data_IF_804941522775
#
_entry.id   IF_804941522775
#
_cell.length_a   1.000
_cell.length_b   1.000
_cell.length_c   1.000
_cell.angle_alpha   90.00
_cell.angle_beta   90.00
_cell.angle_gamma   90.00
#
_symmetry.space_group_name_H-M   'P 1'
#
loop_
_entity.id
_entity.type
_entity.pdbx_description
1 polymer ?
#
# COMPACT_ATOMS: atom_id res chain seq x y z
N UNK A 1 -6.07 -23.69 19.23
CA UNK A 1 -5.65 -23.17 18.24
C UNK A 1 -4.68 -23.29 17.18
N UNK A 2 -4.42 -23.14 15.79
CA UNK A 2 -3.32 -23.68 14.83
C UNK A 2 -3.51 -21.99 14.76
N UNK A 3 -1.86 -21.73 14.43
CA UNK A 3 -1.33 -20.81 13.87
C UNK A 3 -0.47 -21.21 12.89
N UNK A 4 -1.16 -20.29 11.53
CA UNK A 4 -0.12 -20.37 10.26
C UNK A 4 1.24 -19.45 10.54
N UNK A 5 1.95 -20.20 9.86
CA UNK A 5 3.10 -19.43 9.79
C UNK A 5 4.00 -19.42 8.14
N UNK A 6 4.81 -18.20 7.96
CA UNK A 6 5.09 -18.10 6.56
C UNK A 6 6.88 -17.69 6.62
N UNK A 7 7.18 -18.71 6.73
CA UNK A 7 9.03 -18.37 6.92
C UNK A 7 9.87 -18.05 5.48
N UNK A 8 10.99 -17.26 5.33
CA UNK A 8 11.70 -16.85 3.97
C UNK A 8 12.76 -16.67 4.16
N UNK A 9 13.99 -17.59 3.11
CA UNK A 9 15.37 -17.14 3.38
C UNK A 9 16.20 -17.49 2.11
N UNK A 10 16.72 -16.90 1.75
CA UNK A 10 17.67 -16.90 0.10
C UNK A 10 18.94 -16.25 -0.46
N UNK A 11 19.65 -16.55 -1.19
CA UNK A 11 21.21 -16.42 -1.77
C UNK A 11 20.80 -15.75 -3.20
N UNK A 12 21.74 -14.81 -3.48
CA UNK A 12 21.58 -14.25 -4.78
C UNK A 12 22.06 -15.10 -5.95
N UNK A 13 22.05 -14.31 -7.41
CA UNK A 13 21.58 -14.42 -8.44
C UNK A 13 21.59 -13.22 -9.39
N UNK A 14 23.02 -12.60 -9.71
CA UNK A 14 23.13 -11.59 -10.36
C UNK A 14 22.33 -11.84 -12.05
N UNK A 15 21.34 -11.07 -12.07
CA UNK A 15 20.77 -11.39 -13.31
C UNK A 15 20.76 -9.60 -14.05
N UNK A 16 20.88 -9.17 -15.23
CA UNK A 16 20.55 -8.06 -15.45
C UNK A 16 18.94 -7.38 -16.11
N UNK A 17 17.75 -7.55 -14.80
CA UNK A 17 16.56 -7.00 -15.32
C UNK A 17 16.11 -6.41 -14.22
N UNK A 18 15.03 -5.28 -14.29
CA UNK A 18 15.28 -4.19 -13.87
C UNK A 18 14.20 -3.81 -12.47
N UNK A 19 14.00 -5.05 -11.82
CA UNK A 19 13.38 -4.86 -10.80
C UNK A 19 13.91 -5.43 -9.44
N UNK A 20 15.45 -4.78 -9.01
CA UNK A 20 15.70 -5.41 -8.01
C UNK A 20 15.62 -5.23 -6.61
N UNK A 21 14.94 -6.08 -5.85
CA UNK A 21 13.99 -6.29 -4.50
C UNK A 21 12.76 -6.42 -4.46
N UNK A 22 12.01 -7.07 -5.80
CA UNK A 22 10.25 -7.38 -5.48
C UNK A 22 10.64 -8.77 -5.38
N UNK A 23 9.44 -9.13 -4.65
CA UNK A 23 9.21 -10.73 -4.88
C UNK A 23 7.59 -10.67 -4.73
N UNK A 24 6.76 -11.18 -5.68
CA UNK A 24 5.50 -11.16 -5.60
C UNK A 24 5.12 -12.99 -5.71
N UNK A 25 4.13 -12.73 -5.20
CA UNK A 25 3.70 -14.56 -4.60
C UNK A 25 2.19 -14.05 -5.07
N UNK A 26 1.91 -15.22 -5.66
CA UNK A 26 0.59 -15.86 -5.99
C UNK A 26 0.26 -17.11 -5.21
N UNK A 27 -0.64 -16.99 -4.67
CA UNK A 27 -0.96 -17.94 -3.60
C UNK A 27 -2.34 -19.08 -3.73
N UNK A 28 -1.56 -20.49 -3.68
CA UNK A 28 -2.38 -21.54 -3.81
C UNK A 28 -2.05 -21.81 -5.30
N UNK A 29 -1.13 -21.40 -6.20
CA UNK A 29 -0.75 -21.48 -7.23
C UNK A 29 0.39 -22.91 -7.65
N UNK A 30 -0.15 -23.68 -8.17
CA UNK A 30 1.04 -24.84 -8.58
C UNK A 30 2.54 -24.88 -8.93
N UNK A 31 3.39 -25.26 -7.96
CA UNK A 31 4.70 -25.07 -8.60
C UNK A 31 5.34 -24.51 -9.78
N UNK A 32 4.74 -25.99 -10.84
CA UNK A 32 4.41 -25.89 -12.38
C UNK A 32 3.92 -24.45 -12.78
N UNK A 33 3.24 -24.18 -12.35
CA UNK A 33 2.70 -23.10 -12.71
C UNK A 33 3.01 -21.45 -12.18
N UNK A 34 4.24 -21.44 -11.44
CA UNK A 34 4.42 -20.71 -10.14
C UNK A 34 5.06 -19.26 -10.97
N UNK A 35 5.14 -18.77 -12.01
CA UNK A 35 6.24 -17.62 -11.83
C UNK A 35 6.18 -16.71 -12.98
N UNK A 36 4.76 -16.42 -13.75
CA UNK A 36 4.70 -15.47 -14.84
C UNK A 36 5.19 -14.37 -14.89
N UNK A 37 5.44 -13.15 -15.67
CA UNK A 37 5.63 -12.10 -15.94
C UNK A 37 3.72 -11.62 -16.55
N UNK A 38 3.10 -11.25 -15.50
CA UNK A 38 1.92 -10.02 -15.19
C UNK A 38 1.77 -9.33 -16.19
N UNK A 39 1.03 -9.07 -17.30
CA UNK A 39 0.79 -7.47 -17.97
C UNK A 39 0.18 -6.81 -17.20
N UNK A 40 -0.39 -6.95 -16.21
CA UNK A 40 -1.41 -5.92 -15.61
C UNK A 40 -0.69 -5.28 -14.29
N UNK A 41 0.45 -5.77 -14.04
CA UNK A 41 0.95 -4.83 -13.03
C UNK A 41 2.08 -4.23 -13.94
N UNK A 42 2.75 -4.25 -14.98
CA UNK A 42 3.61 -4.05 -16.16
C UNK A 42 4.64 -4.69 -15.99
N UNK A 43 4.68 -6.07 -16.00
CA UNK A 43 5.36 -6.89 -16.58
C UNK A 43 6.21 -7.31 -14.82
N UNK A 44 6.15 -7.28 -13.61
CA UNK A 44 6.70 -8.05 -12.97
C UNK A 44 5.99 -9.78 -12.89
N UNK A 45 7.10 -9.77 -11.93
CA UNK A 45 7.49 -11.54 -11.93
C UNK A 45 6.25 -11.98 -10.52
N UNK A 46 5.45 -12.70 -11.03
CA UNK A 46 4.94 -13.54 -9.49
C UNK A 46 5.90 -15.14 -9.24
N UNK A 47 5.33 -15.45 -8.33
CA UNK A 47 6.03 -17.05 -8.16
C UNK A 47 4.98 -17.79 -7.34
N UNK A 48 4.70 -18.60 -6.90
CA UNK A 48 3.74 -20.14 -5.82
C UNK A 48 4.27 -19.62 -4.84
N UNK A 49 3.55 -20.05 -4.10
CA UNK A 49 4.17 -19.83 -2.45
C UNK A 49 4.60 -21.04 -2.17
N UNK A 50 4.85 -22.27 -2.75
CA UNK A 50 5.01 -23.62 -2.08
C UNK A 50 6.97 -23.25 -1.26
N UNK A 51 7.86 -22.61 -1.98
CA UNK A 51 8.74 -22.36 -0.74
C UNK A 51 8.79 -21.11 0.28
N UNK A 52 7.49 -20.60 0.61
CA UNK A 52 7.11 -19.87 1.55
C UNK A 52 6.29 -19.89 2.47
N UNK A 53 5.60 -20.71 2.36
CA UNK A 53 4.55 -21.87 3.37
C UNK A 53 5.47 -22.67 4.23
N UNK A 54 5.04 -22.94 5.92
CA UNK A 54 5.25 -24.25 6.62
C UNK A 54 4.37 -24.54 7.28
N UNK A 55 2.75 -24.57 6.29
CA UNK A 55 1.84 -24.85 6.68
C UNK A 55 0.11 -24.34 5.96
N UNK A 56 -0.18 -25.09 5.56
CA UNK A 56 -1.43 -24.65 4.91
C UNK A 56 -2.08 -26.05 3.88
N UNK A 57 -2.75 -26.05 2.84
CA UNK A 57 -3.24 -26.56 1.63
C UNK A 57 -3.31 -25.62 0.67
N UNK A 58 -2.90 -26.16 -0.62
CA UNK A 58 -3.22 -24.85 -1.70
C UNK A 58 -5.11 -25.28 -2.47
N UNK A 59 -5.73 -24.65 -2.04
CA UNK A 59 -7.32 -24.36 -1.97
C UNK A 59 -7.36 -23.90 -3.69
N UNK A 60 -7.47 -25.08 -4.19
CA UNK A 60 -7.41 -24.82 -6.03
C UNK A 60 -8.70 -23.64 -6.02
N UNK A 61 -9.01 -22.76 -6.84
CA UNK A 61 -9.64 -21.73 -7.80
C UNK A 61 -10.51 -22.57 -8.73
N UNK A 62 -11.62 -22.19 -9.28
CA UNK A 62 -12.49 -22.49 -10.56
C UNK A 62 -11.46 -23.03 -11.63
N UNK A 63 -11.56 -23.94 -12.86
CA UNK A 63 -10.61 -24.03 -13.73
C UNK A 63 -10.31 -23.03 -14.83
N UNK A 64 -10.26 -21.65 -14.15
CA UNK A 64 -10.29 -20.99 -15.47
C UNK A 64 -9.42 -19.59 -15.36
N UNK A 65 -8.05 -20.39 -14.61
CA UNK A 65 -7.10 -19.25 -13.62
C UNK A 65 -6.15 -19.35 -13.27
N UNK A 66 -4.97 -20.15 -14.13
CA UNK A 66 -3.13 -20.64 -13.56
C UNK A 66 -2.21 -20.36 -14.75
N UNK A 67 -1.38 -20.58 -14.52
CA UNK A 67 0.22 -20.68 -14.78
C UNK A 67 1.27 -19.32 -14.83
N UNK A 68 3.17 -19.51 -15.38
CA UNK A 68 3.61 -20.41 -15.05
C UNK A 68 5.00 -20.09 -14.80
N UNK A 69 6.29 -21.26 -13.70
CA UNK A 69 7.79 -20.43 -13.82
C UNK A 69 8.18 -20.19 -11.92
N UNK A 70 9.37 -19.70 -11.59
CA UNK A 70 9.56 -19.76 -9.67
C UNK A 70 10.51 -18.69 -9.63
N UNK A 71 10.51 -18.25 -8.19
CA UNK A 71 11.87 -17.45 -7.11
C UNK A 71 11.50 -15.81 -6.94
N UNK A 72 12.41 -15.05 -5.98
CA UNK A 72 13.09 -15.37 -4.30
C UNK A 72 12.88 -14.44 -3.51
N UNK A 73 13.47 -14.44 -1.55
CA UNK A 73 13.92 -13.70 -0.53
C UNK A 73 15.16 -12.96 -0.54
N UNK A 74 15.64 -12.24 0.89
CA UNK A 74 16.04 -10.92 0.39
C UNK A 74 16.79 -11.26 2.66
N UNK A 75 18.03 -10.34 3.16
CA UNK A 75 18.63 -9.53 4.29
C UNK A 75 18.93 -8.21 4.73
N UNK A 76 18.14 -7.96 6.18
CA UNK A 76 18.68 -7.05 7.08
C UNK A 76 17.82 -5.67 6.61
N UNK A 77 18.35 -4.74 7.54
CA UNK A 77 17.94 -3.18 8.13
C UNK A 77 17.15 -2.06 7.23
N UNK A 78 16.28 -3.02 5.54
CA UNK A 78 15.48 -2.17 4.83
C UNK A 78 14.24 -1.92 5.34
N UNK A 79 13.71 -0.95 4.45
CA UNK A 79 12.44 -0.45 5.16
C UNK A 79 11.53 -1.30 4.13
N UNK A 80 10.34 -2.14 3.92
CA UNK A 80 9.81 -2.76 2.71
C UNK A 80 8.40 -2.47 2.69
N UNK A 81 7.51 -2.45 1.75
CA UNK A 81 6.17 -2.63 1.94
C UNK A 81 5.60 -4.36 1.72
N UNK A 82 5.19 -4.69 2.91
CA UNK A 82 4.36 -6.00 2.49
C UNK A 82 2.95 -5.59 1.94
N UNK A 83 2.62 -6.14 1.41
CA UNK A 83 1.12 -6.41 0.44
C UNK A 83 0.84 -7.12 0.40
N UNK A 84 -1.12 -7.77 0.52
CA UNK A 84 -1.62 -9.03 0.57
C UNK A 84 -2.94 -8.75 -0.29
N UNK A 85 -3.56 -9.32 -0.73
CA UNK A 85 -5.23 -10.05 -1.50
C UNK A 85 -5.70 -11.33 -0.78
N UNK A 86 -7.02 -11.26 -0.46
CA UNK A 86 -7.55 -12.11 0.04
C UNK A 86 -9.02 -12.17 -1.50
N UNK A 87 -8.89 -12.77 -2.61
CA UNK A 87 -9.71 -12.56 -3.75
C UNK A 87 -10.28 -14.27 -3.80
N UNK A 88 -11.99 -14.39 -3.38
CA UNK A 88 -12.42 -15.67 -2.62
C UNK A 88 -13.17 -16.25 -4.84
N UNK A 89 -11.98 -17.08 -5.04
CA UNK A 89 -12.76 -17.79 -5.94
C UNK A 89 -13.98 -18.73 -5.94
N UNK A 90 -14.69 -18.85 -4.81
CA UNK A 90 -15.53 -20.36 -4.48
C UNK A 90 -14.88 -21.13 -4.19
N UNK A 91 -14.03 -21.45 -3.51
CA UNK A 91 -12.44 -22.40 -3.00
C UNK A 91 -13.60 -23.67 -2.13
N UNK A 92 -14.54 -23.69 -1.01
CA UNK A 92 -15.36 -24.01 -0.62
C UNK A 92 -16.40 -24.67 -1.02
N UNK A 93 -16.96 -23.97 -2.57
CA UNK A 93 -18.43 -24.72 -3.02
C UNK A 93 -19.55 -23.94 -2.35
N UNK A 94 -19.55 -23.13 -1.34
CA UNK A 94 -20.57 -22.27 -1.04
C UNK A 94 -20.64 -20.92 -1.71
N UNK A 95 -20.32 -20.62 -2.63
CA UNK A 95 -20.41 -18.86 -3.12
C UNK A 95 -20.93 -18.24 -2.58
N UNK A 96 -20.15 -17.99 -1.33
CA UNK A 96 -20.42 -16.79 0.05
C UNK A 96 -19.60 -16.55 0.79
N UNK A 97 -19.00 -15.16 0.51
CA UNK A 97 -17.63 -14.82 1.33
C UNK A 97 -18.11 -13.61 1.89
N UNK A 98 -19.55 -13.14 2.58
CA UNK A 98 -20.13 -11.96 3.09
C UNK A 98 -19.74 -11.83 4.18
N UNK A 99 -19.93 -13.44 5.17
CA UNK A 99 -19.18 -13.51 6.16
C UNK A 99 -17.75 -13.98 6.68
N UNK A 100 -17.10 -14.10 5.62
CA UNK A 100 -14.97 -14.12 6.04
C UNK A 100 -14.75 -13.49 6.07
N UNK A 101 -13.82 -13.20 7.61
CA UNK A 101 -12.45 -12.66 7.53
C UNK A 101 -12.01 -13.17 8.66
N UNK A 102 -10.86 -12.55 8.65
CA UNK A 102 -9.92 -13.01 9.50
C UNK A 102 -8.59 -11.61 9.90
N UNK A 103 -8.16 -12.65 11.25
CA UNK A 103 -6.90 -11.20 11.36
C UNK A 103 -5.62 -11.49 11.00
N UNK A 104 -4.71 -10.49 10.73
CA UNK A 104 -3.50 -10.82 9.75
C UNK A 104 -2.60 -10.08 10.93
N UNK A 105 -1.54 -10.74 10.83
CA UNK A 105 -0.36 -10.29 11.77
C UNK A 105 1.06 -10.31 10.79
N UNK A 106 2.06 -9.73 10.92
CA UNK A 106 3.20 -9.42 10.88
C UNK A 106 4.25 -9.51 12.03
N UNK A 107 4.93 -10.79 11.74
CA UNK A 107 5.55 -11.29 13.05
C UNK A 107 4.55 -11.35 14.54
N UNK A 108 4.84 -10.92 15.47
CA UNK A 108 4.05 -10.56 16.30
C UNK A 108 2.99 -9.25 16.45
N UNK A 109 3.02 -8.45 15.45
CA UNK A 109 2.23 -7.28 15.60
C UNK A 109 0.95 -7.36 14.54
N UNK A 110 0.03 -6.86 15.50
CA UNK A 110 -1.73 -7.11 14.23
C UNK A 110 -1.23 -5.83 13.49
N UNK A 111 -1.62 -6.37 12.15
CA UNK A 111 -1.63 -5.42 10.81
C UNK A 111 -2.95 -4.84 10.54
N UNK A 112 -3.78 -5.89 10.35
CA UNK A 112 -5.33 -5.68 9.69
C UNK A 112 -6.42 -6.84 10.09
N UNK A 113 -7.80 -6.77 9.98
CA UNK A 113 -8.38 -7.97 10.00
C UNK A 113 -8.85 -7.82 8.00
N UNK A 114 -8.76 -8.67 7.55
CA UNK A 114 -9.38 -8.78 6.25
C UNK A 114 -10.21 -9.17 6.13
N UNK A 115 -10.98 -8.38 5.33
CA UNK A 115 -12.54 -8.71 4.62
C UNK A 115 -12.65 -9.55 3.64
N UNK A 116 -12.99 -10.04 3.29
CA UNK A 116 -12.84 -10.93 1.58
C UNK A 116 -13.90 -10.18 0.83
N UNK A 117 -14.65 -10.20 1.39
CA UNK A 117 -15.94 -9.62 0.61
C UNK A 117 -15.65 -8.04 0.39
N UNK A 118 -15.15 -7.24 0.82
CA UNK A 118 -14.27 -6.04 0.72
C UNK A 118 -13.94 -5.79 -0.42
N UNK A 119 -13.23 -6.78 -0.76
CA UNK A 119 -11.99 -7.06 -1.92
C UNK A 119 -11.24 -5.79 -2.10
N UNK A 120 -10.53 -5.94 -0.86
CA UNK A 120 -9.70 -4.37 -0.82
C UNK A 120 -7.91 -5.19 -0.62
N UNK A 121 -7.18 -4.61 -1.53
CA UNK A 121 -5.37 -4.63 -1.26
C UNK A 121 -4.97 -4.34 0.24
N UNK A 122 -4.69 -4.83 1.07
CA UNK A 122 -3.92 -4.46 2.46
C UNK A 122 -2.46 -4.71 2.34
N UNK A 123 -2.07 -3.12 2.43
CA UNK A 123 -0.42 -2.62 2.41
C UNK A 123 0.22 -2.55 4.24
N UNK A 124 1.34 -2.88 4.41
CA UNK A 124 2.36 -2.61 5.45
C UNK A 124 3.58 -2.29 4.72
N UNK A 125 4.18 -1.06 6.04
CA UNK A 125 5.23 -0.27 5.54
C UNK A 125 6.00 -0.61 7.14
N UNK A 126 6.99 -1.02 6.68
CA UNK A 126 8.26 -2.11 8.24
C UNK A 126 9.87 -1.81 7.80
N UNK A 127 10.15 -1.69 8.95
CA UNK A 127 11.55 -2.39 8.59
C UNK A 127 12.27 -3.35 8.54
N UNK A 128 12.74 -4.31 8.04
CA UNK A 128 13.26 -5.27 8.45
C UNK A 128 13.80 -5.76 10.09
N UNK A 129 13.45 -6.37 10.90
CA UNK A 129 14.23 -6.40 12.11
C UNK A 129 14.93 -7.99 11.90
N UNK A 130 14.75 -8.44 11.15
CA UNK A 130 15.57 -10.02 10.37
C UNK A 130 15.76 -9.95 9.38
N UNK A 131 16.55 -11.12 8.89
CA UNK A 131 16.17 -11.31 7.20
C UNK A 131 14.80 -12.67 6.78
N UNK A 132 13.86 -12.35 7.52
CA UNK A 132 13.00 -13.12 6.97
C UNK A 132 11.86 -11.91 7.83
N UNK A 133 10.24 -12.50 7.39
CA UNK A 133 9.62 -11.48 7.86
C UNK A 133 8.08 -12.10 7.60
N UNK A 134 7.58 -12.68 9.01
CA UNK A 134 6.27 -13.91 8.61
C UNK A 134 5.27 -13.35 8.07
N UNK A 135 4.35 -13.55 7.69
CA UNK A 135 2.99 -13.03 7.79
C UNK A 135 1.73 -14.17 7.98
N UNK A 136 1.14 -13.83 9.46
CA UNK A 136 0.68 -14.69 9.91
C UNK A 136 -1.03 -14.66 10.00
N UNK A 137 -1.60 -15.66 9.03
CA UNK A 137 -2.83 -15.64 9.12
C UNK A 137 -3.60 -16.14 10.24
N UNK A 138 -5.14 -15.67 11.21
CA UNK A 138 -5.30 -16.19 11.96
C UNK A 138 -6.90 -15.89 11.83
N UNK A 139 -7.95 -16.68 12.34
CA UNK A 139 -8.87 -17.31 12.02
C UNK A 139 -9.63 -17.05 13.48
N UNK A 140 -10.74 -16.11 12.92
CA UNK A 140 -11.59 -15.08 13.92
C UNK A 140 -12.58 -16.00 14.31
N UNK A 141 -12.86 -17.60 13.89
CA UNK A 141 -14.40 -17.95 13.84
C UNK A 141 -14.78 -17.94 12.46
N UNK A 142 -14.35 -17.55 11.75
CA UNK A 142 -15.32 -17.07 10.26
C UNK A 142 -15.17 -17.40 8.90
N UNK A 143 -13.97 -18.29 8.57
CA UNK A 143 -13.79 -18.75 7.69
C UNK A 143 -12.37 -19.95 7.74
N UNK A 144 -11.81 -20.27 6.97
CA UNK A 144 -10.77 -20.36 6.85
C UNK A 144 -10.05 -19.18 6.62
N UNK A 145 -8.89 -19.14 7.09
CA UNK A 145 -7.86 -17.84 6.27
C UNK A 145 -7.49 -18.55 5.25
N UNK A 146 -6.78 -17.66 4.24
CA UNK A 146 -6.70 -17.41 2.55
C UNK A 146 -5.93 -16.07 2.45
N UNK A 147 -5.09 -16.50 1.40
CA UNK A 147 -4.60 -15.11 0.30
C UNK A 147 -4.86 -15.83 -0.77
N UNK A 148 -4.97 -14.65 -1.62
CA UNK A 148 -4.54 -14.94 -3.24
C UNK A 148 -3.23 -14.69 -3.86
N UNK A 149 -3.06 -13.13 -2.82
CA UNK A 149 -1.49 -12.69 -3.44
C UNK A 149 -0.76 -12.32 -2.21
N UNK A 150 0.56 -12.48 -1.82
CA UNK A 150 1.47 -11.65 -0.65
C UNK A 150 2.46 -11.14 -1.98
N UNK A 151 2.30 -10.00 -1.75
CA UNK A 151 3.80 -8.97 -2.38
C UNK A 151 4.56 -8.59 -1.51
N UNK A 152 6.15 -8.38 -1.87
CA UNK A 152 7.22 -7.87 -1.03
C UNK A 152 7.90 -6.95 -2.24
N UNK A 153 8.28 -5.32 -1.69
CA UNK A 153 8.53 -4.69 -1.91
C UNK A 153 10.06 -3.92 -1.64
N UNK A 154 11.21 -4.08 -1.58
CA UNK A 154 12.10 -3.33 -0.76
C UNK A 154 11.70 -1.88 -1.28
N UNK A 155 11.71 -1.20 -0.16
CA UNK A 155 11.98 0.32 -0.36
C UNK A 155 13.34 1.42 -0.36
N UNK A 156 13.38 2.51 -0.84
CA UNK A 156 14.52 3.49 -0.63
C UNK A 156 14.39 3.44 1.39
N UNK A 157 15.92 3.11 1.21
CA UNK A 157 16.25 3.05 2.85
C UNK A 157 16.08 4.44 4.00
N UNK A 158 15.24 5.21 2.85
CA UNK A 158 15.21 7.16 3.33
C UNK A 158 13.43 6.92 3.40
N UNK A 159 12.71 6.04 3.10
CA UNK A 159 11.43 6.61 2.46
C UNK A 159 10.60 6.05 3.97
N UNK A 160 9.37 7.00 4.11
CA UNK A 160 8.69 7.10 5.52
C UNK A 160 9.45 7.61 6.60
N UNK A 161 10.22 8.46 7.15
CA UNK A 161 11.25 8.77 7.77
C UNK A 161 10.75 9.15 9.47
N UNK A 162 9.27 9.01 9.46
CA UNK A 162 8.20 9.24 10.75
C UNK A 162 8.05 7.72 11.30
N UNK A 163 8.49 6.56 10.26
CA UNK A 163 8.66 5.07 10.58
C UNK A 163 9.53 4.96 11.27
N UNK A 164 10.00 4.25 12.91
CA UNK A 164 10.93 3.80 13.59
C UNK A 164 11.40 2.33 13.71
N UNK A 165 12.16 1.66 13.50
CA UNK A 165 12.09 0.28 13.70
C UNK A 165 11.35 -0.97 14.53
N UNK A 166 11.08 -0.47 15.21
CA UNK A 166 10.07 -1.20 15.92
C UNK A 166 8.16 -0.67 16.22
N UNK A 167 8.26 -0.18 14.89
CA UNK A 167 6.83 0.06 14.25
C UNK A 167 6.67 -0.30 12.89
N UNK A 168 5.49 -0.78 12.52
CA UNK A 168 4.95 -0.91 11.45
C UNK A 168 3.44 0.17 10.74
N UNK A 169 3.52 0.47 9.63
CA UNK A 169 2.56 1.60 9.41
C UNK A 169 1.58 0.88 8.20
N UNK A 170 0.36 0.38 8.82
CA UNK A 170 -0.86 -0.24 7.82
C UNK A 170 -1.21 0.57 7.07
N UNK A 171 -1.35 0.40 5.97
CA UNK A 171 -1.89 1.69 4.47
C UNK A 171 -3.43 1.26 4.75
N UNK A 172 -3.66 2.90 5.38
CA UNK A 172 -5.36 3.16 5.13
C UNK A 172 -6.02 2.77 4.18
N UNK A 173 -5.31 4.61 3.54
CA UNK A 173 -5.93 4.94 2.07
C UNK A 173 -4.21 5.80 1.98
N UNK A 174 -4.22 5.42 -0.12
CA UNK A 174 -3.02 6.14 -0.61
C UNK A 174 -4.07 6.31 -1.72
N UNK A 175 -3.74 8.02 -2.52
CA UNK A 175 -5.05 8.59 -3.32
C UNK A 175 -4.09 9.57 -4.50
N UNK A 176 -4.44 9.38 -5.73
CA UNK A 176 -4.15 10.13 -6.61
C UNK A 176 -4.92 11.60 -7.11
N UNK A 177 -4.70 12.22 -6.49
CA UNK A 177 -5.52 13.43 -6.59
C UNK A 177 -5.90 14.17 -7.96
N UNK A 178 -6.95 13.84 -8.83
CA UNK A 178 -7.47 14.54 -10.02
C UNK A 178 -6.72 13.55 -10.64
N UNK A 179 -5.76 12.61 -10.96
CA UNK A 179 -5.13 11.76 -11.53
C UNK A 179 -5.69 10.05 -11.33
N UNK A 180 -5.40 9.22 -11.96
CA UNK A 180 -5.53 7.31 -12.34
C UNK A 180 -5.23 7.07 -11.28
N UNK A 181 -5.57 5.67 -11.26
CA UNK A 181 -4.67 4.57 -10.50
C UNK A 181 -3.20 4.32 -11.38
N UNK A 182 -2.56 4.54 -10.78
CA UNK A 182 -1.09 4.10 -11.00
C UNK A 182 -0.65 3.07 -10.14
N UNK A 183 0.49 2.63 -10.51
CA UNK A 183 1.71 1.29 -9.78
C UNK A 183 2.80 1.33 -10.71
N UNK A 184 3.94 0.33 -10.20
CA UNK A 184 4.74 -0.04 -11.23
C UNK A 184 4.48 -0.34 -13.10
N UNK A 185 4.98 0.35 -14.29
CA UNK A 185 6.22 1.42 -14.04
C UNK A 185 6.12 2.46 -13.65
N UNK A 186 5.31 3.21 -13.21
CA UNK A 186 4.96 4.47 -12.97
C UNK A 186 5.34 4.87 -11.62
N UNK A 187 5.41 4.31 -10.63
CA UNK A 187 5.80 4.10 -9.00
C UNK A 187 6.88 3.36 -9.17
N UNK A 188 8.02 3.14 -9.11
CA UNK A 188 9.37 2.34 -8.79
C UNK A 188 9.13 1.39 -7.85
N UNK A 189 8.62 1.86 -6.61
CA UNK A 189 8.25 0.84 -5.35
C UNK A 189 7.01 0.10 -5.52
N UNK A 190 6.60 0.10 -7.15
CA UNK A 190 5.10 -0.62 -7.19
C UNK A 190 3.79 -0.05 -6.13
N UNK A 191 4.04 0.68 -5.04
CA UNK A 191 2.65 1.31 -4.45
C UNK A 191 1.15 1.87 -5.21
N UNK A 192 0.43 1.58 -4.71
CA UNK A 192 -1.02 1.68 -5.15
C UNK A 192 -0.89 3.10 -4.79
N UNK A 193 -1.72 3.79 -5.96
CA UNK A 193 -2.18 5.17 -5.63
C UNK A 193 -3.58 5.43 -6.30
N UNK A 194 -4.36 4.71 -5.62
CA UNK A 194 -6.16 4.86 -5.74
C UNK A 194 -6.06 5.95 -6.02
N UNK A 195 -7.84 6.30 -7.80
CA UNK A 195 -8.16 7.87 -8.15
C UNK A 195 -8.67 7.93 -6.58
N UNK A 196 -8.94 8.84 -6.26
CA UNK A 196 -10.14 10.14 -5.83
C UNK A 196 -11.24 10.57 -6.99
N UNK A 197 -12.36 10.64 -6.38
CA UNK A 197 -12.81 11.46 -7.07
C UNK A 197 -14.31 12.35 -6.24
N UNK A 198 -14.60 13.53 -6.06
CA UNK A 198 -15.42 14.08 -5.26
C UNK A 198 -16.07 15.33 -6.05
N UNK A 199 -17.45 15.20 -6.62
CA UNK A 199 -17.98 16.57 -7.20
C UNK A 199 -17.59 17.79 -6.63
N UNK A 200 -17.04 18.18 -5.84
CA UNK A 200 -16.78 19.26 -5.23
C UNK A 200 -15.52 19.63 -5.56
N UNK A 201 -14.57 19.19 -6.07
CA UNK A 201 -13.43 19.27 -6.96
C UNK A 201 -13.19 19.30 -8.11
N UNK A 202 -12.26 20.14 -8.68
CA UNK A 202 -11.82 19.98 -10.34
C UNK A 202 -10.59 19.52 -10.35
N UNK A 203 -10.56 18.60 -11.76
CA UNK A 203 -9.15 17.98 -11.89
C UNK A 203 -7.95 18.99 -12.27
N UNK A 204 -6.92 19.33 -12.06
CA UNK A 204 -5.57 20.14 -12.83
C UNK A 204 -4.74 18.86 -13.39
N UNK A 205 -3.93 19.02 -14.71
CA UNK A 205 -2.74 18.32 -14.67
C UNK A 205 -1.70 19.06 -15.44
N UNK A 206 -0.49 18.86 -15.86
CA UNK A 206 0.67 19.39 -16.36
C UNK A 206 1.39 18.39 -16.67
N UNK A 207 2.03 18.48 -18.52
CA UNK A 207 3.38 17.82 -18.86
C UNK A 207 4.40 18.43 -18.16
N UNK A 208 4.97 19.16 -17.70
CA UNK A 208 5.89 19.38 -16.88
C UNK A 208 6.20 19.18 -15.95
N UNK A 209 7.64 18.34 -16.00
CA UNK A 209 8.39 17.99 -15.33
C UNK A 209 8.51 18.22 -13.50
N UNK A 210 8.52 17.40 -12.65
CA UNK A 210 8.67 17.42 -11.41
C UNK A 210 9.61 17.02 -10.80
N UNK A 211 9.83 17.47 -9.42
CA UNK A 211 11.51 17.02 -8.59
C UNK A 211 10.46 16.33 -7.51
N UNK A 212 10.25 14.72 -6.90
CA UNK A 212 10.02 14.76 -5.83
C UNK A 212 10.19 14.48 -4.68
N UNK A 213 9.90 14.69 -3.72
CA UNK A 213 10.69 14.51 -2.04
C UNK A 213 10.92 13.82 -1.92
N UNK A 214 12.80 13.34 -1.73
CA UNK A 214 13.14 12.23 -1.45
C UNK A 214 13.04 11.13 -0.50
N UNK A 215 12.15 11.60 0.37
CA UNK A 215 11.74 11.03 1.96
C UNK A 215 10.25 10.31 1.51
N UNK A 216 9.62 10.44 0.47
CA UNK A 216 8.58 9.71 -0.27
C UNK A 216 8.92 9.06 -1.32
N UNK A 217 9.75 9.41 -2.31
CA UNK A 217 9.52 9.57 -3.75
C UNK A 217 8.64 9.43 -4.50
N UNK A 218 7.16 9.99 -4.82
CA UNK A 218 6.26 10.52 -5.34
C UNK A 218 6.48 9.73 -6.55
N UNK A 219 5.42 9.56 -7.10
CA UNK A 219 5.64 8.80 -8.62
C UNK A 219 5.31 10.49 -9.06
N UNK A 220 6.07 10.56 -10.54
CA UNK A 220 6.23 12.11 -11.64
C UNK A 220 4.44 12.52 -11.72
N UNK A 221 3.87 11.07 -12.27
CA UNK A 221 2.73 11.33 -12.75
C UNK A 221 1.65 11.52 -11.76
N UNK A 222 2.05 11.06 -10.30
CA UNK A 222 1.03 11.62 -9.09
C UNK A 222 1.26 13.36 -9.17
N UNK A 223 2.59 13.49 -9.24
CA UNK A 223 2.83 15.06 -8.83
C UNK A 223 2.20 16.12 -10.12
N UNK A 224 2.40 15.11 -11.07
CA UNK A 224 1.77 16.16 -12.77
C UNK A 224 0.42 16.24 -12.37
N UNK A 225 -0.12 15.57 -11.36
CA UNK A 225 -2.52 15.80 -11.07
C UNK A 225 -2.26 16.66 -9.62
N UNK A 226 -3.29 17.19 -9.89
CA UNK A 226 -3.53 17.65 -8.47
C UNK A 226 -5.35 17.98 -8.88
N UNK A 227 -5.88 18.21 -7.22
CA UNK A 227 -7.21 18.50 -7.29
C UNK A 227 -7.49 20.42 -6.86
N UNK A 228 -8.10 21.11 -7.28
CA UNK A 228 -8.59 22.41 -6.37
C UNK A 228 -10.25 22.18 -5.92
N UNK A 229 -10.55 23.07 -5.57
CA UNK A 229 -12.22 23.11 -4.78
C UNK A 229 -12.81 24.04 -6.45
N UNK A 230 -13.81 23.69 -6.51
CA UNK A 230 -15.18 24.29 -7.43
C UNK A 230 -15.81 25.37 -7.21
N UNK A 231 -16.27 25.65 -8.41
CA UNK A 231 -17.01 27.25 -7.92
C UNK A 231 -16.33 28.01 -6.95
N UNK A 232 -17.40 28.24 -5.97
CA UNK A 232 -16.78 29.53 -4.58
C UNK A 232 -16.24 29.16 -3.59
N UNK A 233 -15.90 27.66 -3.77
CA UNK A 233 -15.61 27.00 -2.42
C UNK A 233 -13.92 27.58 -2.24
N UNK A 234 -13.63 28.19 -1.39
CA UNK A 234 -12.39 28.60 -0.43
C UNK A 234 -11.40 27.20 -0.17
N UNK A 235 -12.51 26.51 0.14
CA UNK A 235 -11.48 24.90 1.13
C UNK A 235 -11.78 23.26 0.27
N UNK A 236 -10.82 22.94 -0.32
CA UNK A 236 -10.97 21.50 -0.66
C UNK A 236 -10.87 20.60 0.78
N UNK A 237 -11.98 20.10 0.81
CA UNK A 237 -12.28 18.95 2.76
C UNK A 237 -12.36 17.57 2.04
N UNK A 238 -11.90 16.70 2.77
CA UNK A 238 -12.04 15.39 2.92
C UNK A 238 -11.82 15.01 4.17
N UNK A 239 -13.15 13.95 4.08
CA UNK A 239 -13.67 13.38 5.61
C UNK A 239 -13.81 11.89 5.42
N UNK A 240 -13.74 11.03 6.41
CA UNK A 240 -13.72 9.51 6.52
C UNK A 240 -14.47 9.45 8.12
N UNK A 241 -14.80 7.94 8.44
CA UNK A 241 -15.14 7.34 9.68
C UNK A 241 -14.52 6.37 9.77
N UNK A 242 -13.80 5.98 10.56
CA UNK A 242 -13.39 4.63 10.59
C UNK A 242 -13.68 4.04 12.19
N UNK A 243 -14.83 3.27 12.36
CA UNK A 243 -15.22 2.42 13.28
C UNK A 243 -14.16 1.28 14.60
N UNK A 244 -12.62 1.78 14.13
CA UNK A 244 -12.01 0.79 14.42
C UNK A 244 -10.93 1.32 15.82
N UNK A 245 -11.50 1.44 17.03
CA UNK A 245 -10.57 2.76 18.25
C UNK A 245 -9.39 2.63 18.42
N UNK A 246 -9.16 0.82 18.29
CA UNK A 246 -7.77 0.81 18.53
C UNK A 246 -6.55 1.38 17.28
N UNK A 247 -7.27 2.23 16.32
CA UNK A 247 -5.86 2.21 15.13
C UNK A 247 -6.02 3.67 15.29
N UNK A 248 -4.69 4.14 15.18
CA UNK A 248 -4.21 5.78 15.00
C UNK A 248 -3.80 5.96 13.85
N UNK A 249 -3.99 7.14 13.39
CA UNK A 249 -3.75 7.36 12.57
C UNK A 249 -2.61 8.65 11.88
N UNK A 250 -1.52 8.64 11.07
CA UNK A 250 -0.82 9.29 10.57
C UNK A 250 -1.72 9.81 8.49
N UNK A 251 -1.20 11.32 8.55
CA UNK A 251 -1.36 12.04 7.19
C UNK A 251 -0.01 12.41 6.71
N UNK A 252 0.07 11.96 5.01
CA UNK A 252 1.01 12.78 4.82
C UNK A 252 0.24 13.26 3.03
N UNK A 253 0.69 14.20 3.17
CA UNK A 253 -0.20 15.35 2.28
C UNK A 253 1.03 16.20 1.25
N UNK A 254 1.36 15.43 -0.03
CA UNK A 254 2.02 15.97 -1.08
C UNK A 254 1.33 16.69 -1.69
N UNK A 255 2.28 17.97 -1.94
CA UNK A 255 1.67 19.28 -2.65
C UNK A 255 2.82 19.54 -3.93
N UNK A 256 2.46 19.72 -5.22
CA UNK A 256 3.28 20.50 -5.74
C UNK A 256 2.53 21.49 -6.57
N UNK A 257 3.12 22.65 -7.15
CA UNK A 257 2.89 23.87 -7.80
C UNK A 257 3.14 23.50 -9.41
N UNK A 258 2.18 23.69 -10.19
CA UNK A 258 2.06 24.01 -11.54
C UNK A 258 1.82 25.36 -12.09
N UNK A 259 1.05 26.19 -11.63
CA UNK A 259 0.28 27.55 -11.71
C UNK A 259 1.15 28.66 -11.45
N UNK A 260 2.24 28.97 -12.83
CA UNK A 260 3.12 29.70 -12.14
C UNK A 260 3.03 31.22 -12.01
N UNK A 261 1.60 31.71 -12.77
CA UNK A 261 0.46 32.80 -13.10
C UNK A 261 0.25 33.03 -11.54
N UNK A 262 0.14 32.35 -10.52
CA UNK A 262 -0.39 32.66 -9.44
C UNK A 262 -0.05 32.25 -8.10
N UNK A 263 -0.02 33.00 -6.80
CA UNK A 263 0.91 32.24 -6.19
C UNK A 263 -0.29 31.70 -5.05
N UNK A 264 -0.05 30.72 -5.02
CA UNK A 264 -0.90 29.48 -4.36
C UNK A 264 -0.93 29.32 -2.47
N UNK A 265 -1.19 29.93 -1.75
CA UNK A 265 -1.31 30.00 -0.20
C UNK A 265 -2.45 29.55 0.67
N UNK A 266 -2.50 28.29 1.71
CA UNK A 266 -3.59 28.11 1.85
C UNK A 266 -2.94 27.55 3.15
N UNK A 267 -4.37 27.23 4.17
CA UNK A 267 -4.05 26.42 5.88
C UNK A 267 -4.07 24.90 5.45
N UNK A 268 -3.52 24.21 5.92
CA UNK A 268 -3.79 22.72 5.91
C UNK A 268 -4.25 22.11 7.68
N UNK A 269 -5.35 21.81 7.55
CA UNK A 269 -5.52 21.11 8.98
C UNK A 269 -6.45 19.70 9.18
N UNK A 270 -6.02 18.89 10.30
CA UNK A 270 -6.44 17.42 10.48
C UNK A 270 -6.64 17.33 11.19
N UNK A 271 -8.23 17.17 11.46
CA UNK A 271 -9.50 17.09 12.68
C UNK A 271 -9.21 18.13 13.94
N UNK A 272 -9.12 19.54 12.70
CA UNK A 272 -9.38 20.32 13.86
C UNK A 272 -7.51 20.93 14.30
N UNK A 273 -6.73 20.17 13.86
CA UNK A 273 -5.45 20.69 14.24
C UNK A 273 -4.83 21.37 13.05
N UNK A 274 -3.93 22.46 13.22
CA UNK A 274 -3.04 23.01 11.64
C UNK A 274 -2.04 22.24 11.83
N UNK A 275 -1.92 22.20 10.59
CA UNK A 275 -0.31 21.57 9.96
C UNK A 275 0.74 22.36 9.70
N UNK A 276 2.03 21.88 9.65
CA UNK A 276 2.61 22.60 8.84
C UNK A 276 2.95 24.09 9.66
N UNK A 277 3.72 24.92 8.96
CA UNK A 277 4.18 26.27 9.65
C UNK A 277 2.95 26.83 10.37
N UNK A 278 3.48 27.31 11.92
CA UNK A 278 2.41 27.95 12.84
C UNK A 278 2.08 29.40 12.04
N UNK A 279 3.02 30.34 11.96
CA UNK A 279 3.23 31.58 11.63
C UNK A 279 2.71 32.12 10.80
N UNK A 280 2.55 31.46 9.37
CA UNK A 280 1.66 31.78 8.10
C UNK A 280 1.24 31.05 7.26
N UNK A 281 0.85 31.03 6.05
CA UNK A 281 -0.25 30.27 5.53
C UNK A 281 0.66 29.07 4.71
N UNK A 282 0.92 27.76 4.20
CA UNK A 282 1.50 26.90 4.03
C UNK A 282 1.62 26.88 2.35
N UNK A 283 2.67 27.19 1.43
CA UNK A 283 2.93 27.53 0.02
C UNK A 283 3.85 26.32 -0.67
N UNK A 284 3.29 25.60 -1.13
CA UNK A 284 4.00 24.56 -2.16
C UNK A 284 4.75 24.70 -2.96
N UNK A 285 5.77 24.41 -3.11
CA UNK A 285 6.96 25.08 -4.43
C UNK A 285 6.62 24.54 -5.26
N UNK A 286 7.32 25.62 -6.59
CA UNK A 286 6.87 24.81 -7.55
C UNK A 286 7.71 24.23 -9.04
N UNK A 287 7.09 23.47 -9.49
CA UNK A 287 7.70 22.47 -10.27
C UNK A 287 8.47 21.37 -9.09
N UNK A 288 8.57 21.22 -8.05
CA UNK A 288 8.39 20.00 -6.60
C UNK A 288 7.11 19.83 -5.93
N UNK A 289 7.90 18.33 -5.99
CA UNK A 289 6.59 18.57 -4.16
C UNK A 289 7.28 18.79 -3.09
N UNK A 290 6.36 18.47 -2.25
CA UNK A 290 6.83 18.72 -0.74
C UNK A 290 5.93 18.48 0.35
N UNK A 291 6.00 17.43 0.75
CA UNK A 291 4.85 16.55 2.11
C UNK A 291 4.68 17.34 3.29
N UNK A 292 3.43 17.41 3.77
CA UNK A 292 3.04 17.85 4.80
C UNK A 292 2.70 17.07 5.63
N UNK A 293 3.29 16.63 7.04
CA UNK A 293 3.04 15.84 8.06
C UNK A 293 2.43 15.80 8.87
N UNK A 294 1.65 14.79 9.76
CA UNK A 294 1.00 14.95 10.79
C UNK A 294 2.15 14.63 12.06
N UNK A 295 2.63 15.41 13.10
CA UNK A 295 3.56 15.60 13.62
C UNK A 295 3.68 14.04 14.89
N UNK A 296 2.56 13.52 14.88
CA UNK A 296 2.40 12.05 15.41
C UNK A 296 0.96 11.23 14.76
N UNK A 297 1.16 10.59 15.42
CA UNK A 297 -0.07 9.26 15.29
C UNK A 297 -1.52 10.53 16.12
N UNK A 298 -2.76 10.56 15.15
CA UNK A 298 -3.91 11.13 16.20
C UNK A 298 -4.67 10.12 16.10
N UNK A 299 -5.37 9.43 17.29
CA UNK A 299 -6.40 8.67 17.50
C UNK A 299 -7.73 9.15 17.86
N UNK A 300 -8.81 9.40 17.37
CA UNK A 300 -10.41 9.32 17.80
C UNK A 300 -10.16 9.12 19.24
N UNK A 301 -10.76 10.86 19.83
CA UNK A 301 -11.06 10.18 21.46
C UNK A 301 -12.31 9.96 21.90
N UNK A 302 -13.46 10.07 21.05
CA UNK A 302 -14.80 9.83 21.14
C UNK A 302 -15.04 8.45 20.42
N UNK A 303 -14.10 7.70 19.72
CA UNK A 303 -14.62 6.77 19.04
C UNK A 303 -15.02 6.38 17.62
N UNK A 304 -15.39 7.92 16.87
CA UNK A 304 -16.15 8.05 15.67
C UNK A 304 -15.21 8.49 14.42
#
# INVERSE_FOLDING_TARGET
MAFLVLLAAVLLVLSAQANAGFLSIDCGLDDEYSGYKDPNSGGIVYVSDGTYTDAGENLKVAPEYESYYQSHFLRSYLTYLARLAASYGNHDGRNDSSAMEFDVHLGANYWDTVRVRDNQVYEVVFVAWAGWAPVCLLNTGHGAPFLSMLELRRLGDALYPALMANQTMSMFRRRNMGGKFIRFPDDPYDRYWWTIVDPRWSNLSTAQNMQPDPSFAEPVVVLQTAATATGNSTALSYTWQDNRPAYSFMVFLHFADFQSAQLREFDIYFNGNRLGPSDKPYRPPYLASSTVCSFGWYRATDGN
#
